data_IF_858562808438
#
_entry.id   IF_858562808438
#
_cell.length_a   1.000
_cell.length_b   1.000
_cell.length_c   1.000
_cell.angle_alpha   90.00
_cell.angle_beta   90.00
_cell.angle_gamma   90.00
#
_symmetry.space_group_name_H-M   'P 1'
#
loop_
_entity.id
_entity.type
_entity.pdbx_description
1 polymer ?
#
# COMPACT_ATOMS: atom_id res chain seq x y z
N UNK A 1 -13.91 -11.23 -11.03
CA UNK A 1 -13.71 -10.73 -10.16
C UNK A 1 -12.60 -10.30 -9.95
N UNK A 2 -12.64 -8.43 -10.38
CA UNK A 2 -11.78 -7.62 -10.42
C UNK A 2 -10.44 -7.27 -9.41
N UNK A 3 -10.62 -7.62 -7.86
CA UNK A 3 -9.77 -7.63 -7.41
C UNK A 3 -9.05 -8.58 -6.89
N UNK A 4 -7.41 -8.80 -6.73
CA UNK A 4 -6.56 -9.68 -6.19
C UNK A 4 -7.25 -10.63 -5.44
N UNK A 5 -7.33 -12.07 -5.80
CA UNK A 5 -7.61 -13.04 -4.50
C UNK A 5 -9.27 -12.62 -4.30
N UNK A 6 -9.84 -11.86 -5.21
CA UNK A 6 -11.42 -11.88 -4.51
C UNK A 6 -11.63 -10.76 -3.16
N UNK A 7 -10.38 -10.29 -2.89
CA UNK A 7 -10.46 -9.28 -1.45
C UNK A 7 -10.95 -8.27 -1.96
N UNK A 8 -12.07 -8.17 -1.95
CA UNK A 8 -12.93 -6.50 -2.34
C UNK A 8 -12.81 -5.84 -1.86
N UNK A 9 -12.91 -4.30 -1.36
CA UNK A 9 -13.03 -3.46 -0.16
C UNK A 9 -13.66 -3.59 0.60
N UNK A 10 -13.08 -3.76 1.57
CA UNK A 10 -14.54 -3.95 3.02
C UNK A 10 -13.92 -2.70 3.98
N UNK A 11 -14.78 -2.49 5.04
CA UNK A 11 -14.81 -1.82 6.18
C UNK A 11 -13.64 -2.46 6.99
N UNK A 12 -12.75 -1.36 7.51
CA UNK A 12 -11.83 -2.25 8.68
C UNK A 12 -12.22 -1.23 9.88
N UNK A 13 -12.35 0.28 9.39
CA UNK A 13 -12.90 0.71 10.64
C UNK A 13 -13.80 1.97 10.36
N UNK A 14 -14.32 2.66 11.03
CA UNK A 14 -15.24 4.24 10.55
C UNK A 14 -14.93 4.62 12.02
N UNK A 15 -14.69 6.14 11.59
CA UNK A 15 -14.32 7.23 12.58
C UNK A 15 -15.97 7.81 13.38
N UNK A 16 -15.99 7.89 14.80
CA UNK A 16 -17.15 7.80 15.53
C UNK A 16 -18.18 8.89 15.02
N UNK A 17 -17.71 10.51 14.96
CA UNK A 17 -17.90 11.56 14.16
C UNK A 17 -17.99 11.89 13.37
N UNK A 18 -16.82 11.67 12.34
CA UNK A 18 -16.79 12.25 10.98
C UNK A 18 -17.36 10.98 10.19
N UNK A 19 -18.04 10.20 10.00
CA UNK A 19 -18.17 8.89 9.52
C UNK A 19 -16.99 8.40 8.53
N UNK A 20 -15.90 8.97 8.67
CA UNK A 20 -15.04 8.54 7.56
C UNK A 20 -14.38 7.19 8.14
N UNK A 21 -13.93 6.42 6.86
CA UNK A 21 -13.85 4.87 6.93
C UNK A 21 -12.37 4.37 6.25
N UNK A 22 -11.90 3.53 7.05
CA UNK A 22 -10.89 2.85 6.59
C UNK A 22 -11.06 1.73 6.51
N UNK A 23 -11.09 1.75 4.75
CA UNK A 23 -11.53 0.09 4.16
C UNK A 23 -10.13 -0.43 3.95
N UNK A 24 -9.98 -1.34 3.45
CA UNK A 24 -8.81 -2.44 2.64
C UNK A 24 -9.42 -3.27 1.85
N UNK A 25 -8.57 -3.73 0.75
CA UNK A 25 -8.97 -4.52 -0.63
C UNK A 25 -7.19 -5.32 -0.75
N UNK A 26 -7.72 -5.95 -2.17
CA UNK A 26 -6.55 -6.56 -2.77
C UNK A 26 -6.56 -5.75 -3.87
N UNK A 27 -5.32 -5.40 -4.39
CA UNK A 27 -4.94 -4.50 -5.78
C UNK A 27 -5.83 -4.77 -6.92
N UNK A 28 -6.33 -3.60 -7.63
CA UNK A 28 -7.08 -3.93 -8.67
C UNK A 28 -6.42 -4.56 -9.88
N UNK A 29 -7.46 -5.44 -11.29
CA UNK A 29 -6.54 -6.29 -12.02
C UNK A 29 -6.82 -5.64 -13.42
N UNK A 30 -5.89 -4.30 -13.31
CA UNK A 30 -6.12 -3.30 -14.34
C UNK A 30 -5.08 -3.97 -15.53
N UNK A 31 -4.05 -4.48 -15.36
CA UNK A 31 -2.83 -5.14 -16.09
C UNK A 31 -2.45 -4.25 -16.98
N UNK A 32 -1.60 -4.58 -18.07
CA UNK A 32 -0.86 -3.48 -18.81
C UNK A 32 -1.96 -3.13 -20.03
N UNK A 33 -2.84 -3.36 -19.99
CA UNK A 33 -4.01 -2.80 -21.01
C UNK A 33 -4.52 -2.28 -20.52
N UNK A 34 -4.77 -1.23 -19.49
CA UNK A 34 -5.55 -0.59 -18.45
C UNK A 34 -7.29 -0.93 -18.51
N UNK A 35 -7.70 -1.93 -17.78
CA UNK A 35 -9.27 -3.13 -17.85
C UNK A 35 -9.52 -1.58 -16.39
N UNK A 36 -10.00 -1.73 -17.03
CA UNK A 36 -11.75 -0.94 -15.88
C UNK A 36 -12.83 -2.06 -15.45
N UNK A 37 -13.33 -1.53 -14.55
CA UNK A 37 -14.26 -2.33 -14.18
C UNK A 37 -15.17 -1.08 -13.49
N UNK A 38 -16.57 -1.56 -14.09
CA UNK A 38 -17.77 -0.12 -13.80
C UNK A 38 -18.01 -0.78 -12.28
N UNK A 39 -18.32 -1.95 -11.77
CA UNK A 39 -19.31 -2.36 -10.33
C UNK A 39 -17.93 -1.70 -9.81
N UNK A 40 -16.60 -1.95 -9.96
CA UNK A 40 -15.82 -1.28 -8.64
C UNK A 40 -15.06 -0.10 -8.71
N UNK A 41 -15.22 0.49 -10.00
CA UNK A 41 -15.29 2.43 -9.23
C UNK A 41 -16.80 2.46 -8.89
N UNK A 42 -17.92 2.18 -9.17
CA UNK A 42 -19.11 2.42 -8.48
C UNK A 42 -18.90 1.70 -7.37
N UNK A 43 -18.23 1.09 -6.68
CA UNK A 43 -18.61 0.44 -5.21
C UNK A 43 -17.56 1.59 -4.64
N UNK A 44 -16.30 1.94 -5.23
CA UNK A 44 -15.30 2.88 -4.57
C UNK A 44 -16.04 4.81 -4.61
N UNK A 45 -17.00 4.80 -5.31
CA UNK A 45 -17.68 5.84 -5.57
C UNK A 45 -19.02 5.71 -3.97
N UNK A 46 -19.27 4.63 -3.89
CA UNK A 46 -20.31 4.50 -2.60
C UNK A 46 -20.06 4.72 -1.53
N UNK A 47 -18.38 4.44 -1.49
CA UNK A 47 -17.82 4.05 -0.39
C UNK A 47 -17.28 5.89 0.45
N UNK A 48 -17.40 6.58 -0.52
CA UNK A 48 -16.99 7.95 -0.87
C UNK A 48 -18.13 8.66 -0.40
N UNK A 49 -19.60 8.31 -1.44
CA UNK A 49 -20.85 8.90 -0.71
C UNK A 49 -21.45 8.72 0.85
N UNK A 50 -20.54 7.57 1.16
CA UNK A 50 -20.84 6.94 2.90
C UNK A 50 -20.64 8.74 3.44
N UNK A 51 -19.77 8.94 3.41
CA UNK A 51 -19.10 9.77 4.16
C UNK A 51 -19.52 11.21 3.97
N UNK A 52 -20.70 11.75 3.95
CA UNK A 52 -21.38 13.04 3.45
C UNK A 52 -20.40 14.51 3.89
N UNK A 53 -19.00 14.76 4.82
CA UNK A 53 -18.28 15.03 4.71
C UNK A 53 -16.49 15.57 3.76
N UNK A 54 -16.98 14.74 2.90
CA UNK A 54 -15.99 14.75 1.74
C UNK A 54 -16.37 14.49 0.28
N UNK A 55 -16.08 15.24 -0.37
CA UNK A 55 -15.97 14.54 -1.66
C UNK A 55 -14.92 14.19 -2.80
N UNK A 56 -13.76 13.67 -1.72
CA UNK A 56 -12.42 13.02 -2.03
C UNK A 56 -12.19 11.29 -1.48
N UNK A 57 -11.67 10.64 -1.90
CA UNK A 57 -11.56 9.29 -1.40
C UNK A 57 -10.12 8.99 -1.91
N UNK A 58 -9.27 9.14 -0.51
CA UNK A 58 -7.92 8.96 -0.31
C UNK A 58 -7.66 7.17 -0.85
N UNK A 59 -6.60 7.06 -1.40
CA UNK A 59 -5.83 5.43 -1.69
C UNK A 59 -4.84 5.56 -1.22
N UNK A 60 -4.65 4.79 -0.53
CA UNK A 60 -2.88 4.64 0.01
C UNK A 60 -2.63 2.88 -0.31
N UNK A 61 -1.62 3.08 -1.19
CA UNK A 61 -0.95 2.11 -1.83
C UNK A 61 0.04 1.52 -0.92
N UNK A 62 0.32 0.95 -0.45
CA UNK A 62 1.35 0.59 0.40
C UNK A 62 2.61 0.82 -0.19
N UNK A 63 2.73 -0.17 -1.25
CA UNK A 63 3.91 -0.40 -2.16
C UNK A 63 4.49 1.09 -2.89
N UNK A 64 5.98 0.47 -2.90
CA UNK A 64 7.14 1.52 -3.84
C UNK A 64 6.33 1.47 -5.36
N UNK A 65 5.96 2.72 -5.89
CA UNK A 65 5.34 3.23 -6.78
C UNK A 65 6.05 2.23 -8.32
N UNK A 66 7.13 1.98 -7.77
CA UNK A 66 7.74 1.00 -8.99
C UNK A 66 7.21 -0.26 -8.73
N UNK A 67 7.24 -0.99 -7.89
CA UNK A 67 6.45 -2.30 -7.77
C UNK A 67 5.44 -1.71 -7.90
N UNK A 68 4.50 -1.04 -8.09
CA UNK A 68 3.36 -1.24 -8.50
C UNK A 68 3.18 -1.31 -9.88
N UNK A 69 4.10 -0.40 -10.35
CA UNK A 69 4.03 -0.43 -11.76
C UNK A 69 4.55 -2.03 -12.33
N UNK A 70 5.84 -2.65 -11.96
CA UNK A 70 5.59 -3.97 -12.05
C UNK A 70 4.47 -5.06 -11.62
N UNK A 71 3.90 -4.51 -10.97
CA UNK A 71 2.61 -5.70 -10.50
C UNK A 71 1.25 -5.30 -11.93
N UNK A 72 1.50 -3.94 -11.92
CA UNK A 72 0.36 -3.59 -13.23
C UNK A 72 0.70 -4.10 -15.12
N UNK A 73 2.31 -4.36 -15.12
CA UNK A 73 2.41 -5.33 -16.50
C UNK A 73 1.83 -6.52 -15.78
N UNK A 74 2.36 -7.19 -14.80
CA UNK A 74 1.95 -8.53 -14.58
C UNK A 74 0.37 -8.91 -14.69
N UNK A 75 -0.20 -7.94 -14.89
CA UNK A 75 -2.27 -8.09 -14.77
C UNK A 75 -2.75 -7.35 -12.90
N UNK A 76 -1.74 -7.11 -12.26
CA UNK A 76 -2.11 -6.19 -11.10
C UNK A 76 -2.73 -4.53 -11.87
N UNK A 77 -1.99 -3.66 -11.00
CA UNK A 77 -2.26 -2.40 -10.70
C UNK A 77 -2.32 -2.21 -9.63
N UNK A 78 -3.15 -0.70 -10.24
CA UNK A 78 -3.32 0.50 -8.95
C UNK A 78 -4.48 1.50 -9.94
N UNK A 79 -5.46 1.81 -9.08
CA UNK A 79 -6.22 2.86 -9.45
C UNK A 79 -6.17 4.22 -10.06
N UNK A 80 -6.09 4.84 -11.25
CA UNK A 80 -5.61 5.81 -12.54
C UNK A 80 -6.97 7.02 -11.71
N UNK A 81 -6.69 8.31 -11.81
CA UNK A 81 -7.35 9.60 -11.45
C UNK A 81 -8.00 9.69 -12.64
N UNK A 82 -8.10 8.86 -13.91
CA UNK A 82 -8.56 8.61 -15.42
C UNK A 82 -10.02 8.00 -15.00
N UNK A 83 -9.88 6.86 -13.95
CA UNK A 83 -10.73 5.61 -14.07
C UNK A 83 -11.70 5.63 -12.72
N UNK A 84 -10.91 6.35 -11.63
CA UNK A 84 -11.56 6.96 -10.47
C UNK A 84 -11.60 8.16 -10.08
N UNK A 85 -12.69 9.36 -10.67
CA UNK A 85 -13.02 10.27 -10.57
C UNK A 85 -13.44 10.88 -8.92
N UNK A 86 -12.18 11.84 -8.41
CA UNK A 86 -12.81 12.33 -6.87
C UNK A 86 -11.64 11.23 -6.31
N UNK A 87 -10.58 10.60 -6.57
CA UNK A 87 -9.83 9.28 -6.05
C UNK A 87 -8.25 10.41 -6.22
N UNK A 88 -7.53 10.28 -4.74
CA UNK A 88 -6.19 10.60 -4.87
C UNK A 88 -5.57 9.51 -4.33
N UNK A 89 -4.83 9.05 -5.29
CA UNK A 89 -3.51 7.94 -4.94
C UNK A 89 -2.22 8.54 -4.57
N UNK A 90 -1.71 7.86 -3.16
CA UNK A 90 -0.72 8.25 -2.65
C UNK A 90 0.19 6.39 -2.31
N UNK A 91 1.35 6.43 -3.18
CA UNK A 91 2.41 5.55 -2.17
C UNK A 91 2.63 6.05 -1.33
N UNK A 92 3.04 4.60 -0.26
CA UNK A 92 3.40 4.92 1.19
C UNK A 92 5.05 4.06 0.43
N UNK A 93 5.54 3.72 -0.38
CA UNK A 93 6.91 3.78 -0.64
C UNK A 93 7.25 2.32 0.64
N UNK A 94 6.58 1.39 1.45
CA UNK A 94 6.80 0.47 1.30
C UNK A 94 7.50 -0.92 0.86
N UNK A 95 8.60 -1.13 0.98
CA UNK A 95 9.22 -2.80 0.63
C UNK A 95 8.48 -3.56 0.74
N UNK A 96 8.92 -4.88 -0.25
CA UNK A 96 8.43 -5.80 -0.14
C UNK A 96 8.73 -6.15 1.03
N UNK A 97 7.98 -7.87 0.78
CA UNK A 97 8.69 -8.83 1.81
C UNK A 97 10.09 -9.05 1.97
N UNK A 98 10.34 -9.41 0.97
CA UNK A 98 12.13 -9.61 0.80
C UNK A 98 12.94 -9.10 0.70
N UNK A 99 12.89 -7.37 0.79
CA UNK A 99 13.50 -6.72 1.45
C UNK A 99 13.43 -6.33 2.77
N UNK A 100 12.38 -6.35 3.40
CA UNK A 100 12.32 -6.62 5.10
C UNK A 100 12.76 -7.80 5.56
N UNK A 101 12.76 -8.78 4.98
CA UNK A 101 13.17 -10.25 5.71
C UNK A 101 14.62 -9.75 5.27
N UNK A 102 15.48 -9.55 4.11
CA UNK A 102 17.02 -9.33 3.77
C UNK A 102 17.47 -7.89 5.83
N UNK A 103 16.56 -7.12 5.20
CA UNK A 103 16.81 -6.04 6.62
C UNK A 103 16.73 -6.67 7.96
N UNK A 104 15.97 -7.58 8.09
CA UNK A 104 16.13 -8.12 9.54
C UNK A 104 17.31 -9.04 9.66
N UNK A 105 17.64 -9.45 8.47
CA UNK A 105 18.64 -10.62 8.64
C UNK A 105 20.32 -9.77 8.75
N UNK A 106 20.13 -8.73 7.82
CA UNK A 106 21.52 -7.83 8.48
C UNK A 106 21.08 -7.23 10.20
N UNK A 107 20.34 -7.27 10.20
CA UNK A 107 20.17 -6.38 11.66
C UNK A 107 20.64 -7.96 13.09
N UNK A 108 20.04 -8.90 12.90
CA UNK A 108 20.56 -10.02 13.35
C UNK A 108 21.81 -10.50 13.51
N UNK A 109 22.69 -9.95 12.05
CA UNK A 109 24.05 -9.96 12.15
C UNK A 109 24.80 -9.13 12.87
N UNK A 110 24.69 -8.01 13.16
CA UNK A 110 24.89 -7.18 13.94
C UNK A 110 24.59 -6.71 15.70
N UNK A 111 23.79 -7.56 16.03
CA UNK A 111 23.12 -7.22 17.30
C UNK A 111 24.16 -8.85 17.79
N UNK A 112 23.68 -9.99 17.57
CA UNK A 112 24.37 -11.08 18.01
C UNK A 112 25.04 -12.18 17.36
N UNK A 113 26.18 -12.72 18.11
CA UNK A 113 26.42 -12.65 19.74
C UNK A 113 26.89 -11.67 20.35
N UNK A 114 27.54 -10.33 19.19
CA UNK A 114 28.49 -9.66 20.74
C UNK A 114 28.12 -8.30 19.02
N UNK A 115 28.27 -6.86 19.70
CA UNK A 115 28.06 -6.13 19.08
C UNK A 115 29.14 -4.79 19.20
N UNK A 116 29.50 -4.89 17.72
CA UNK A 116 30.96 -3.74 17.31
C UNK A 116 30.46 -2.06 17.79
N UNK A 117 30.26 -1.18 19.16
CA UNK A 117 30.02 -0.65 19.49
C UNK A 117 30.72 0.49 19.09
N UNK A 118 32.00 0.70 17.98
CA UNK A 118 32.37 1.00 17.62
C UNK A 118 31.80 1.83 15.88
N UNK A 119 31.09 0.87 15.68
CA UNK A 119 30.79 0.95 14.28
C UNK A 119 29.41 0.81 13.90
N UNK A 120 28.74 0.98 15.56
CA UNK A 120 27.67 1.14 16.23
C UNK A 120 26.54 1.38 14.84
N UNK A 121 26.38 2.94 15.22
CA UNK A 121 25.49 3.74 14.18
C UNK A 121 25.72 3.20 12.88
N UNK A 122 26.76 3.01 12.11
CA UNK A 122 26.88 2.94 10.50
C UNK A 122 26.33 1.38 10.08
N UNK A 123 26.64 0.73 11.38
CA UNK A 123 26.06 -0.70 10.78
C UNK A 123 24.23 -1.34 11.15
N UNK A 124 23.85 -0.25 11.80
CA UNK A 124 22.74 0.11 11.78
C UNK A 124 22.06 0.64 11.03
N UNK A 125 22.53 1.64 10.43
CA UNK A 125 22.17 2.16 9.02
C UNK A 125 22.34 1.08 7.70
N UNK A 126 23.49 0.38 7.72
CA UNK A 126 23.69 -0.22 6.70
C UNK A 126 21.97 -1.83 6.54
N UNK A 127 21.82 -1.92 7.86
CA UNK A 127 20.53 -2.80 7.87
C UNK A 127 19.44 -2.32 7.41
N UNK A 128 19.48 -0.88 7.23
CA UNK A 128 18.12 -0.17 6.86
C UNK A 128 16.82 -0.49 7.56
N UNK A 129 16.67 -1.36 8.34
CA UNK A 129 15.55 -1.88 9.32
C UNK A 129 14.67 -0.38 10.09
N UNK A 130 15.22 0.40 10.46
CA UNK A 130 14.65 1.70 11.33
C UNK A 130 14.24 2.75 10.64
N UNK A 131 14.84 2.81 8.92
CA UNK A 131 14.37 3.60 7.71
C UNK A 131 12.90 2.80 7.61
N UNK A 132 12.99 1.79 7.55
CA UNK A 132 11.69 1.03 7.03
C UNK A 132 10.51 1.00 8.30
N UNK A 133 10.85 0.94 9.32
CA UNK A 133 9.91 1.10 10.72
C UNK A 133 9.28 2.78 10.59
N UNK A 134 10.19 3.76 10.12
CA UNK A 134 9.30 5.33 10.30
C UNK A 134 8.09 5.22 9.21
#
# INVERSE_FOLDING_TARGET
AFRAKGRVPVLSWIHPESQATLTRCGQPLIGPNDKQCKEDEKYLQTIMDANAQSHKLFIFDARQNSVADTNKTKGGGYESESAYPNVELIFLEIPNIHVMRESLRKLKEIVYPTIDESRWLSNVESTHWLEYIR
#
